data_IF_434801472208
#
_entry.id   IF_434801472208
#
_cell.length_a   1.000
_cell.length_b   1.000
_cell.length_c   1.000
_cell.angle_alpha   90.00
_cell.angle_beta   90.00
_cell.angle_gamma   90.00
#
_symmetry.space_group_name_H-M   'P 1'
#
loop_
_entity.id
_entity.type
_entity.pdbx_description
1 polymer ?
#
# COMPACT_ATOMS: atom_id res chain seq x y z
N UNK A 1 -26.35 5.44 15.04
CA UNK A 1 -26.55 4.09 14.24
C UNK A 1 -25.25 4.52 13.52
N UNK A 2 -24.06 3.30 13.06
CA UNK A 2 -23.08 3.32 12.79
C UNK A 2 -23.22 3.34 10.84
N UNK A 3 -22.61 4.52 10.92
CA UNK A 3 -23.11 4.14 9.09
C UNK A 3 -22.57 3.26 8.49
N UNK A 4 -23.30 2.41 7.64
CA UNK A 4 -23.07 2.01 6.78
C UNK A 4 -21.64 1.84 5.80
N UNK A 5 -20.75 1.24 6.13
CA UNK A 5 -19.57 0.96 5.16
C UNK A 5 -19.85 1.59 3.30
N UNK A 6 -19.17 2.63 2.86
CA UNK A 6 -19.71 3.14 1.76
C UNK A 6 -18.50 1.96 0.87
N UNK A 7 -19.80 1.28 0.24
CA UNK A 7 -18.88 0.32 -0.88
C UNK A 7 -18.90 1.52 -2.24
N UNK A 8 -17.76 1.60 -3.13
CA UNK A 8 -17.72 2.00 -4.33
C UNK A 8 -17.18 0.51 -5.45
N UNK A 9 -18.30 0.36 -6.20
CA UNK A 9 -17.82 -0.48 -7.40
C UNK A 9 -17.48 -0.14 -8.99
N UNK A 10 -16.23 -0.66 -9.55
CA UNK A 10 -16.04 0.23 -10.47
C UNK A 10 -15.97 -1.24 -11.48
N UNK A 11 -16.01 -0.77 -12.99
CA UNK A 11 -15.96 -1.94 -13.85
C UNK A 11 -14.83 -1.59 -14.80
N UNK A 12 -13.84 -3.03 -14.82
CA UNK A 12 -13.14 -3.12 -15.13
C UNK A 12 -13.25 -3.66 -17.00
N UNK A 13 -12.31 -3.40 -17.58
CA UNK A 13 -12.59 -3.06 -19.35
C UNK A 13 -12.77 -4.90 -19.71
N UNK A 14 -12.42 -5.67 -18.81
CA UNK A 14 -12.69 -7.44 -19.05
C UNK A 14 -14.32 -7.67 -18.04
N UNK A 15 -14.68 -6.62 -18.22
CA UNK A 15 -16.43 -6.88 -17.33
C UNK A 15 -16.44 -7.25 -15.95
N UNK A 16 -15.52 -7.20 -15.40
CA UNK A 16 -15.39 -7.68 -13.67
C UNK A 16 -15.81 -6.50 -12.65
N UNK A 17 -16.67 -6.43 -12.02
CA UNK A 17 -17.06 -5.25 -11.21
C UNK A 17 -15.85 -5.71 -10.00
N UNK A 18 -14.89 -4.68 -9.33
CA UNK A 18 -14.18 -4.49 -8.29
C UNK A 18 -15.10 -3.69 -7.35
N UNK A 19 -14.88 -4.00 -5.96
CA UNK A 19 -15.80 -3.61 -4.87
C UNK A 19 -14.96 -3.18 -3.97
N UNK A 20 -14.58 -1.85 -3.84
CA UNK A 20 -13.55 -1.17 -2.52
C UNK A 20 -15.04 -0.62 -1.40
N UNK A 21 -14.14 -0.75 -0.43
CA UNK A 21 -14.89 -0.11 1.24
C UNK A 21 -14.12 0.75 1.66
N UNK A 22 -14.41 1.95 1.94
CA UNK A 22 -13.52 3.07 2.69
C UNK A 22 -12.95 2.92 3.76
N UNK A 23 -11.99 2.90 3.95
CA UNK A 23 -10.92 2.71 5.32
C UNK A 23 -11.86 3.81 6.37
N UNK A 24 -11.84 3.24 7.53
CA UNK A 24 -12.31 4.17 8.64
C UNK A 24 -11.46 5.75 8.53
N UNK A 25 -9.90 5.46 8.24
CA UNK A 25 -8.71 6.02 9.09
C UNK A 25 -8.02 6.47 7.33
N UNK A 26 -8.64 7.83 7.21
CA UNK A 26 -8.09 8.24 5.89
C UNK A 26 -8.91 8.60 4.32
N UNK A 27 -10.28 7.26 4.99
CA UNK A 27 -10.70 7.20 3.16
C UNK A 27 -10.64 6.49 2.56
N UNK A 28 -9.02 6.37 2.21
CA UNK A 28 -8.81 4.87 0.66
C UNK A 28 -9.43 3.86 0.97
N UNK A 29 -9.18 3.62 -0.75
CA UNK A 29 -10.09 2.34 -1.26
C UNK A 29 -9.61 0.92 -0.71
N UNK A 30 -9.81 0.56 0.02
CA UNK A 30 -9.87 -1.50 0.48
C UNK A 30 -10.45 -2.09 -0.21
N UNK A 31 -9.70 -3.29 -0.83
CA UNK A 31 -10.89 -4.30 -1.30
C UNK A 31 -11.34 -5.06 -0.07
N UNK A 32 -12.38 -5.77 -0.15
CA UNK A 32 -12.48 -6.56 0.76
C UNK A 32 -12.28 -7.76 1.22
N UNK A 33 -11.09 -8.05 -0.06
CA UNK A 33 -10.15 -9.24 0.39
C UNK A 33 -8.78 -9.00 0.92
N UNK A 34 -8.70 -7.62 1.19
CA UNK A 34 -7.61 -7.25 2.04
C UNK A 34 -7.46 -6.88 3.66
N UNK A 35 -6.10 -7.18 4.14
CA UNK A 35 -6.49 -7.33 5.91
C UNK A 35 -5.40 -5.47 6.36
N UNK A 36 -5.89 -4.24 6.55
CA UNK A 36 -5.70 -3.35 6.77
C UNK A 36 -6.34 -3.58 8.07
N UNK A 37 -5.16 -2.61 9.04
CA UNK A 37 -5.20 -2.38 10.51
C UNK A 37 -6.17 -1.32 10.54
N UNK A 38 -6.94 -1.57 11.62
CA UNK A 38 -7.72 -0.59 12.12
C UNK A 38 -7.07 1.00 12.27
N UNK A 39 -6.06 1.08 12.73
CA UNK A 39 -4.88 2.58 13.19
C UNK A 39 -4.11 2.43 11.96
N UNK A 40 -4.49 1.90 10.84
CA UNK A 40 -3.66 2.50 9.45
C UNK A 40 -4.50 3.56 9.12
N UNK A 41 -3.44 4.97 8.14
CA UNK A 41 -3.94 5.62 7.87
C UNK A 41 -4.26 5.55 6.11
N UNK A 42 -4.60 5.62 5.53
CA UNK A 42 -4.87 5.24 3.80
C UNK A 42 -5.46 6.63 3.26
N UNK A 43 -4.64 7.30 2.55
CA UNK A 43 -5.21 8.49 2.01
C UNK A 43 -6.74 8.53 1.30
N UNK A 44 -7.20 9.39 0.99
CA UNK A 44 -9.00 9.24 0.69
C UNK A 44 -8.51 8.56 -1.33
N UNK A 45 -7.13 8.40 -1.70
CA UNK A 45 -7.17 8.60 -3.56
C UNK A 45 -6.63 7.20 -3.29
N UNK A 46 -5.93 6.79 -2.51
CA UNK A 46 -5.16 5.62 -1.98
C UNK A 46 -6.08 4.11 -2.45
N UNK A 47 -5.04 3.11 -2.93
CA UNK A 47 -5.41 1.95 -3.58
C UNK A 47 -5.15 0.47 -2.50
N UNK A 48 -5.61 -0.18 -2.22
CA UNK A 48 -5.35 -1.38 -1.28
C UNK A 48 -5.48 -3.01 -2.07
N UNK A 49 -5.02 -3.22 -3.04
CA UNK A 49 -5.63 -4.71 -3.25
C UNK A 49 -5.76 -5.88 -2.69
N UNK A 50 -6.69 -6.82 -3.25
CA UNK A 50 -6.66 -8.28 -2.75
C UNK A 50 -5.76 -8.58 -2.21
N UNK A 51 -5.57 -9.32 -0.83
CA UNK A 51 -4.28 -10.18 -0.33
C UNK A 51 -3.16 -9.33 0.43
N UNK A 52 -3.70 -7.84 -0.02
CA UNK A 52 -2.71 -7.17 0.34
C UNK A 52 -2.94 -7.05 2.31
N UNK A 53 -2.01 -6.83 2.96
CA UNK A 53 -1.78 -6.41 4.48
C UNK A 53 -1.33 -5.46 4.55
N UNK A 54 -1.83 -4.48 5.51
CA UNK A 54 -1.19 -3.32 5.70
C UNK A 54 -1.48 -3.07 7.12
N UNK A 55 -0.17 -3.32 8.51
CA UNK A 55 -0.19 -3.63 9.53
C UNK A 55 -0.47 -2.26 10.70
N UNK A 56 -0.46 -2.27 11.48
CA UNK A 56 -1.25 -1.18 12.28
C UNK A 56 -0.23 0.18 12.36
N UNK A 57 -1.05 1.47 12.56
CA UNK A 57 -0.07 2.50 12.55
C UNK A 57 0.52 2.71 11.04
N UNK A 58 0.85 1.74 10.24
CA UNK A 58 1.43 2.66 8.63
C UNK A 58 0.98 3.44 7.97
N UNK A 59 1.41 4.07 7.19
CA UNK A 59 0.72 5.26 6.66
C UNK A 59 0.83 5.41 5.02
N UNK A 60 -0.20 5.31 3.89
CA UNK A 60 -0.57 4.95 2.49
C UNK A 60 -0.67 6.62 2.02
N UNK A 61 0.22 6.91 1.63
CA UNK A 61 0.17 8.68 1.23
C UNK A 61 -1.47 8.33 -0.26
N UNK A 62 -1.50 9.78 -0.66
CA UNK A 62 -2.47 9.82 -1.73
C UNK A 62 -1.87 9.23 -3.14
N UNK A 63 -3.12 8.39 -3.78
CA UNK A 63 -2.85 8.52 -5.21
C UNK A 63 -1.93 7.00 -5.30
N UNK A 64 -0.99 6.29 -3.93
CA UNK A 64 -0.63 5.21 -4.05
C UNK A 64 -1.19 4.08 -3.97
N UNK A 65 -0.58 3.18 -4.17
CA UNK A 65 -1.12 1.86 -5.11
C UNK A 65 -0.28 0.74 -4.42
N UNK A 66 -1.26 -0.23 -3.33
CA UNK A 66 -0.64 -1.09 -2.45
C UNK A 66 -1.16 -2.63 -3.43
N UNK A 67 -0.51 -3.25 -4.29
CA UNK A 67 -0.84 -4.09 -5.16
C UNK A 67 -0.93 -5.51 -4.37
N UNK A 68 -1.87 -6.55 -5.46
CA UNK A 68 -1.90 -7.72 -4.67
C UNK A 68 -0.83 -8.40 -4.06
N UNK A 69 -1.17 -9.07 -2.77
CA UNK A 69 -0.40 -9.94 -2.06
C UNK A 69 0.85 -9.28 -1.24
N UNK A 70 0.71 -7.71 -2.11
CA UNK A 70 2.20 -7.03 -1.28
C UNK A 70 1.98 -6.81 0.53
N UNK A 71 2.56 -6.63 0.83
CA UNK A 71 3.05 -6.69 2.66
C UNK A 71 3.53 -5.27 3.22
N UNK A 72 2.57 -4.01 3.30
CA UNK A 72 3.25 -3.03 4.18
C UNK A 72 3.02 -3.61 5.70
N UNK A 73 4.20 -3.37 6.22
CA UNK A 73 4.63 -3.86 8.07
C UNK A 73 3.90 -2.83 8.87
N UNK A 74 4.16 -2.69 9.77
CA UNK A 74 3.52 -1.71 11.14
C UNK A 74 4.90 -0.53 11.37
N UNK A 75 3.93 0.77 11.21
CA UNK A 75 4.81 2.30 11.21
C UNK A 75 5.29 2.04 9.79
N UNK A 76 5.73 1.48 9.08
CA UNK A 76 5.46 1.84 7.58
C UNK A 76 5.12 3.14 7.44
N UNK A 77 6.14 4.08 6.12
CA UNK A 77 5.67 5.45 5.78
C UNK A 77 5.64 5.23 4.43
N UNK A 78 4.64 5.04 3.61
CA UNK A 78 4.36 4.94 2.10
C UNK A 78 4.33 6.57 1.71
N UNK A 79 4.91 6.95 0.97
CA UNK A 79 4.42 7.96 0.15
C UNK A 79 3.94 8.60 -1.09
N UNK A 80 3.39 9.78 -1.02
CA UNK A 80 2.45 10.01 -2.33
C UNK A 80 3.04 9.51 -3.74
N UNK A 81 2.20 8.97 -4.68
CA UNK A 81 1.98 8.39 -5.95
C UNK A 81 3.15 7.23 -5.83
N UNK A 82 3.17 6.08 -4.94
CA UNK A 82 4.45 5.65 -4.61
C UNK A 82 3.11 3.79 -4.60
N UNK A 83 3.87 3.48 -5.84
CA UNK A 83 3.36 1.89 -6.13
C UNK A 83 4.07 0.86 -5.78
N UNK A 84 3.75 0.08 -4.86
CA UNK A 84 4.31 -0.88 -4.34
C UNK A 84 3.71 -2.77 -4.92
N UNK A 85 4.65 -3.26 -5.85
CA UNK A 85 4.13 -4.04 -7.07
C UNK A 85 3.90 -5.62 -6.41
N UNK A 86 2.86 -6.05 -6.77
CA UNK A 86 2.97 -7.43 -5.91
C UNK A 86 3.48 -8.39 -5.39
N UNK A 87 3.00 -8.96 -4.32
CA UNK A 87 3.98 -9.69 -2.97
C UNK A 87 5.35 -8.98 -2.82
N UNK A 88 5.25 -7.76 -3.13
CA UNK A 88 6.40 -6.76 -2.06
C UNK A 88 5.80 -6.61 -0.70
N UNK A 89 7.51 -7.19 -0.30
CA UNK A 89 7.67 -6.79 1.21
C UNK A 89 8.09 -5.35 1.55
N UNK A 90 7.56 -4.49 2.62
CA UNK A 90 7.61 -3.09 3.17
C UNK A 90 7.70 -3.36 4.62
N UNK A 91 8.65 -3.43 5.30
CA UNK A 91 10.03 -3.63 6.49
C UNK A 91 9.04 -2.49 7.35
N UNK A 92 9.28 -3.00 9.00
CA UNK A 92 8.22 -1.91 9.44
C UNK A 92 9.53 -0.85 9.45
N UNK A 93 8.99 0.35 10.17
CA UNK A 93 9.18 1.69 9.99
C UNK A 93 9.43 1.75 8.75
N UNK A 94 9.82 0.98 7.69
CA UNK A 94 10.54 1.69 6.08
C UNK A 94 9.60 2.94 5.59
N UNK A 95 10.60 3.51 5.25
CA UNK A 95 10.12 5.23 4.19
C UNK A 95 10.53 5.42 3.58
N UNK A 96 9.50 5.28 2.13
CA UNK A 96 9.71 5.09 0.83
C UNK A 96 8.75 6.89 0.31
N UNK A 97 9.81 6.93 -0.42
CA UNK A 97 9.78 8.70 -0.58
C UNK A 97 8.39 8.47 -1.89
N UNK A 98 8.23 9.91 -2.44
CA UNK A 98 7.39 10.11 -3.08
C UNK A 98 7.52 9.25 -4.26
N UNK A 99 6.23 9.35 -5.06
CA UNK A 99 7.00 8.77 -6.82
C UNK A 99 7.61 7.67 -7.11
N UNK A 100 8.12 6.76 -6.11
CA UNK A 100 8.97 5.35 -5.69
C UNK A 100 7.86 3.97 -6.46
N UNK A 101 8.92 3.65 -7.21
CA UNK A 101 8.15 2.25 -7.67
C UNK A 101 8.93 1.01 -6.87
N UNK A 102 8.08 0.32 -6.23
CA UNK A 102 8.78 -1.00 -5.89
C UNK A 102 8.33 -1.81 -6.65
N UNK A 103 9.18 -2.66 -7.15
CA UNK A 103 8.89 -4.10 -7.65
C UNK A 103 8.50 -5.31 -6.86
N UNK A 104 7.55 -6.09 -7.95
CA UNK A 104 7.31 -7.05 -7.47
C UNK A 104 7.96 -7.94 -6.77
N UNK A 105 7.91 -8.42 -5.14
CA UNK A 105 8.39 -9.38 -4.75
C UNK A 105 10.11 -9.27 -4.19
N UNK A 106 9.57 -7.33 -4.36
CA UNK A 106 11.09 -6.66 -3.86
C UNK A 106 10.99 -6.81 -2.24
N UNK A 107 11.77 -7.23 -1.49
CA UNK A 107 12.22 -6.81 0.11
C UNK A 107 12.97 -5.53 0.38
N UNK A 108 11.83 -4.68 1.44
CA UNK A 108 12.71 -4.04 2.18
C UNK A 108 12.59 -3.98 3.20
N UNK A 109 13.80 -4.37 3.78
CA UNK A 109 14.18 -3.76 5.55
C UNK A 109 13.49 -3.20 6.57
N UNK A 110 13.56 -3.36 7.86
CA UNK A 110 12.72 -2.59 8.81
C UNK A 110 13.73 -1.32 8.58
N UNK A 111 12.82 -0.22 8.75
CA UNK A 111 13.46 1.16 8.67
C UNK A 111 14.29 1.73 7.45
N UNK A 112 14.32 0.94 6.69
CA UNK A 112 15.30 1.25 5.00
C UNK A 112 14.95 2.50 4.49
N UNK A 113 14.83 3.00 3.99
CA UNK A 113 14.73 4.98 3.18
C UNK A 113 15.07 4.66 2.06
N UNK A 114 13.96 4.78 1.44
CA UNK A 114 13.86 4.55 -0.18
C UNK A 114 13.87 5.88 -0.90
N UNK A 115 14.14 6.60 -1.72
CA UNK A 115 14.35 7.94 -1.99
C UNK A 115 13.02 8.32 -2.80
N UNK A 116 12.67 9.53 -3.25
CA UNK A 116 11.73 9.99 -3.76
C UNK A 116 12.08 9.43 -5.48
N UNK A 117 10.88 9.15 -6.24
CA UNK A 117 11.18 8.89 -7.32
C UNK A 117 11.87 7.71 -8.25
N UNK A 118 12.64 7.26 -6.89
CA UNK A 118 13.13 6.20 -7.40
C UNK A 118 12.62 4.42 -7.57
N UNK A 119 13.17 3.59 -8.27
CA UNK A 119 12.36 2.12 -8.36
C UNK A 119 13.52 1.18 -7.92
N UNK A 120 12.63 0.51 -6.92
CA UNK A 120 13.31 -0.82 -6.43
C UNK A 120 12.62 -2.07 -7.54
N UNK A 121 13.74 -2.52 -8.08
CA UNK A 121 14.09 -3.61 -9.38
C UNK A 121 12.79 -4.99 -8.60
N UNK A 122 12.45 -5.63 -9.30
CA UNK A 122 11.21 -6.87 -9.04
C UNK A 122 12.48 -7.74 -8.19
N UNK A 123 12.09 -8.23 -7.50
CA UNK A 123 12.39 -9.09 -6.46
C UNK A 123 14.09 -9.10 -5.78
N UNK A 124 14.46 -7.75 -6.28
CA UNK A 124 15.58 -6.96 -5.02
C UNK A 124 15.50 -6.96 -3.65
N UNK A 125 16.39 -7.19 -3.33
CA UNK A 125 16.39 -7.04 -1.98
C UNK A 125 17.30 -5.77 -1.65
N UNK A 126 16.37 -4.50 -0.50
CA UNK A 126 17.45 -3.50 -0.62
C UNK A 126 18.30 -3.91 0.72
N UNK A 127 19.74 -3.70 0.44
CA UNK A 127 20.86 -3.56 1.22
C UNK A 127 20.53 -2.39 2.59
N UNK A 128 21.03 -2.42 3.62
CA UNK A 128 21.23 -1.81 4.89
C UNK A 128 21.40 -0.62 4.75
N UNK A 129 21.91 -0.17 3.39
CA UNK A 129 22.18 1.02 3.05
C UNK A 129 21.98 1.13 1.44
N UNK A 130 20.87 1.56 1.84
CA UNK A 130 21.07 2.91 0.56
C UNK A 130 20.80 4.61 0.83
N UNK A 131 21.66 5.11 0.65
CA UNK A 131 23.23 6.06 0.71
C UNK A 131 21.71 7.43 1.16
#
# INVERSE_FOLDING_TARGET
MPRKPTREEFETDDGRVLRYVRHPHGGGFVSPKAVVAPDAWIARSAYVEERAIVGPRARVGENSWIESDAQVAAEAIIGIAVHVGPGARVGSGARVGRGARIGEQAVLPANVQVSADSTVPAKAVVGSRAA
#
